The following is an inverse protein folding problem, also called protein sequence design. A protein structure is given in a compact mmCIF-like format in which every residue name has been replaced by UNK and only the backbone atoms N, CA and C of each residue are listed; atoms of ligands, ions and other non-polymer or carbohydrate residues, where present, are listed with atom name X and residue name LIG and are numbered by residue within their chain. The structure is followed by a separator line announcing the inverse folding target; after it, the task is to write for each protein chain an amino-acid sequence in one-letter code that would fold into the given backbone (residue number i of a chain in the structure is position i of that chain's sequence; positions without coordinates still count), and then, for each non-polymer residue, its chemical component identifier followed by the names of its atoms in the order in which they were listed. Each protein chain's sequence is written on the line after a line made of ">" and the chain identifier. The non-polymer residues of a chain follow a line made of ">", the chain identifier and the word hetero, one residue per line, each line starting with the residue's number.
data_IF_417969595827
#
_entry.id   IF_417969595827
#
_cell.length_a   1.000
_cell.length_b   1.000
_cell.length_c   1.000
_cell.angle_alpha   90.00
_cell.angle_beta   90.00
_cell.angle_gamma   90.00
#
_symmetry.space_group_name_H-M   'P 1'
#
loop_
_entity.id
_entity.type
_entity.pdbx_description
1 polymer ?
#
# COMPACT_ATOMS: atom_id res chain seq x y z
N UNK A 1 23.11 21.56 -28.71
CA UNK A 1 23.19 20.49 -28.50
C UNK A 1 22.09 19.32 -27.13
N UNK A 2 21.68 19.48 -27.09
CA UNK A 2 20.45 19.38 -25.96
C UNK A 2 19.15 19.27 -26.05
N UNK A 3 18.59 19.07 -27.32
CA UNK A 3 16.97 19.35 -27.90
C UNK A 3 16.66 17.95 -28.74
N UNK A 4 17.71 17.72 -29.18
CA UNK A 4 17.38 16.03 -30.18
C UNK A 4 17.06 14.90 -29.98
N UNK A 5 17.45 14.47 -28.05
CA UNK A 5 17.31 12.72 -27.50
C UNK A 5 16.77 12.75 -26.94
N UNK A 6 15.25 13.18 -26.64
CA UNK A 6 13.94 12.98 -26.16
C UNK A 6 12.93 12.63 -27.37
N UNK A 7 13.41 12.26 -28.91
CA UNK A 7 12.77 12.05 -29.90
C UNK A 7 12.25 10.64 -30.58
N UNK A 8 13.68 9.93 -29.88
CA UNK A 8 14.04 8.54 -30.56
C UNK A 8 13.48 7.36 -29.48
N UNK A 9 12.85 7.48 -28.70
CA UNK A 9 12.31 6.46 -28.00
C UNK A 9 10.71 5.82 -27.73
N UNK A 10 9.80 6.14 -28.75
CA UNK A 10 8.51 6.76 -28.97
C UNK A 10 8.26 6.14 -30.41
N UNK A 11 8.78 4.96 -31.09
CA UNK A 11 8.45 4.34 -31.94
C UNK A 11 9.00 2.92 -32.31
N UNK A 12 8.90 2.07 -31.36
CA UNK A 12 8.56 0.79 -32.02
C UNK A 12 7.36 -0.09 -32.68
N UNK A 13 7.19 0.00 -33.42
CA UNK A 13 6.42 -1.12 -34.28
C UNK A 13 6.11 -2.00 -33.54
N UNK A 14 4.37 -2.59 -33.09
CA UNK A 14 3.92 -3.46 -33.24
C UNK A 14 4.23 -4.41 -34.27
N UNK A 15 4.63 -5.86 -34.12
CA UNK A 15 5.02 -6.60 -35.02
C UNK A 15 4.82 -7.85 -34.36
N UNK A 16 2.95 -8.29 -34.58
CA UNK A 16 2.89 -9.72 -34.23
C UNK A 16 3.73 -10.53 -35.15
N UNK A 17 3.53 -11.66 -34.47
CA UNK A 17 3.31 -13.09 -34.69
C UNK A 17 4.15 -14.59 -33.95
N UNK A 18 3.91 -15.85 -33.34
CA UNK A 18 2.30 -15.90 -32.47
C UNK A 18 2.76 -17.06 -31.57
N UNK A 19 1.73 -16.82 -30.64
CA UNK A 19 1.49 -18.01 -29.87
C UNK A 19 1.53 -19.50 -30.16
N UNK A 20 1.92 -20.46 -30.55
CA UNK A 20 1.90 -21.91 -30.39
C UNK A 20 1.42 -22.10 -29.69
N UNK A 21 0.05 -22.98 -30.02
CA UNK A 21 -1.36 -23.78 -29.58
C UNK A 21 -0.11 -24.83 -28.89
N UNK A 22 -0.40 -25.27 -27.81
CA UNK A 22 -0.93 -26.49 -26.77
C UNK A 22 -2.25 -26.74 -26.38
N UNK A 23 -2.68 -27.75 -27.30
CA UNK A 23 -4.08 -28.07 -27.35
C UNK A 23 -4.01 -29.33 -25.82
N UNK A 24 -4.82 -29.39 -24.94
CA UNK A 24 -5.62 -30.18 -24.29
C UNK A 24 -6.78 -30.07 -24.57
N UNK A 25 -7.05 -31.67 -24.86
CA UNK A 25 -8.68 -32.06 -25.51
C UNK A 25 -9.55 -32.08 -24.22
N UNK A 26 -10.18 -31.22 -24.46
CA UNK A 26 -11.92 -31.35 -23.66
C UNK A 26 -12.88 -32.22 -24.49
N UNK A 27 -13.24 -33.07 -23.82
CA UNK A 27 -14.41 -34.11 -24.83
C UNK A 27 -15.23 -32.60 -25.14
N UNK A 28 -16.02 -33.65 -26.24
CA UNK A 28 -17.16 -32.90 -26.32
C UNK A 28 -18.18 -33.31 -25.02
N UNK A 29 -19.38 -32.62 -25.05
CA UNK A 29 -20.62 -32.64 -24.79
C UNK A 29 -21.38 -31.58 -24.91
N UNK A 30 -22.61 -31.72 -26.27
CA UNK A 30 -23.35 -30.78 -26.75
C UNK A 30 -24.79 -30.32 -25.76
N UNK A 31 -25.60 -29.65 -25.88
CA UNK A 31 -26.52 -28.74 -25.19
C UNK A 31 -27.72 -29.49 -25.48
N UNK A 32 -28.90 -29.17 -24.55
CA UNK A 32 -30.59 -28.91 -24.71
C UNK A 32 -30.63 -27.65 -23.74
N UNK A 33 -30.68 -26.90 -24.31
CA UNK A 33 -32.13 -26.17 -25.17
C UNK A 33 -33.61 -27.32 -24.45
N UNK A 34 -33.92 -25.62 -23.45
CA UNK A 34 -35.70 -25.72 -24.00
C UNK A 34 -35.92 -23.77 -23.77
N UNK A 35 -36.27 -23.57 -24.52
CA UNK A 35 -36.94 -21.93 -24.85
C UNK A 35 -38.63 -22.64 -24.54
N UNK A 36 -39.47 -22.16 -23.67
CA UNK A 36 -40.27 -21.31 -24.57
C UNK A 36 -41.39 -19.99 -24.07
N UNK A 37 -42.00 -19.06 -24.37
CA UNK A 37 -42.00 -17.95 -23.54
C UNK A 37 -43.51 -17.81 -23.55
N UNK A 38 -44.42 -16.71 -23.01
CA UNK A 38 -45.31 -16.01 -23.03
C UNK A 38 -45.11 -14.21 -22.28
N UNK A 39 -45.56 -13.88 -22.74
CA UNK A 39 -46.54 -13.50 -24.29
C UNK A 39 -46.85 -11.96 -23.41
N UNK A 40 -46.74 -10.94 -25.09
CA UNK A 40 -47.55 -9.95 -25.39
C UNK A 40 -47.21 -8.52 -24.46
N UNK A 41 -46.75 -7.82 -24.97
CA UNK A 41 -46.97 -6.86 -26.28
C UNK A 41 -47.42 -6.46 -27.11
N UNK A 42 -47.09 -4.71 -26.80
CA UNK A 42 -47.06 -3.55 -28.16
C UNK A 42 -47.42 -2.58 -27.23
N UNK A 43 -46.37 -1.55 -27.37
CA UNK A 43 -45.75 -0.43 -27.06
C UNK A 43 -46.46 0.01 -28.81
N UNK A 44 -47.03 1.23 -28.67
CA UNK A 44 -46.53 1.85 -30.28
C UNK A 44 -46.39 3.23 -29.66
N UNK A 45 -45.49 3.85 -30.62
CA UNK A 45 -44.78 5.19 -30.72
C UNK A 45 -46.00 5.64 -31.08
N UNK A 46 -45.49 7.46 -30.83
CA UNK A 46 -45.38 8.72 -31.64
C UNK A 46 -44.21 8.99 -31.32
N UNK A 47 -43.47 9.60 -32.33
CA UNK A 47 -42.67 10.56 -32.39
C UNK A 47 -43.35 12.22 -32.43
N UNK A 48 -42.47 13.13 -31.62
CA UNK A 48 -41.89 14.02 -32.37
C UNK A 48 -40.84 14.49 -31.29
N UNK A 49 -40.24 15.02 -32.61
CA UNK A 49 -38.69 15.91 -32.69
C UNK A 49 -38.27 16.82 -32.24
N UNK A 50 -37.40 17.45 -31.46
CA UNK A 50 -36.80 18.73 -31.49
C UNK A 50 -35.57 18.18 -31.47
N UNK A 51 -34.69 18.78 -32.63
CA UNK A 51 -33.12 19.21 -32.57
C UNK A 51 -32.60 20.35 -31.83
N UNK A 52 -31.96 20.54 -31.44
CA UNK A 52 -30.55 21.88 -30.91
C UNK A 52 -29.40 21.54 -31.44
N UNK A 53 -29.04 21.46 -32.29
CA UNK A 53 -27.71 21.40 -32.67
C UNK A 53 -26.94 23.08 -32.01
N UNK A 54 -25.83 23.23 -31.41
CA UNK A 54 -24.88 23.74 -31.24
C UNK A 54 -23.36 23.73 -32.05
N UNK A 55 -23.40 24.59 -32.75
CA UNK A 55 -21.82 24.27 -33.58
C UNK A 55 -20.80 25.20 -32.50
N UNK A 56 -19.39 24.61 -32.27
CA UNK A 56 -18.13 25.37 -31.95
C UNK A 56 -17.98 26.49 -33.38
N UNK A 57 -17.74 27.38 -33.03
CA UNK A 57 -17.20 28.43 -33.79
C UNK A 57 -15.63 28.64 -33.55
N UNK A 58 -14.36 28.17 -34.33
CA UNK A 58 -13.03 28.44 -33.98
C UNK A 58 -12.67 29.98 -34.76
N UNK A 59 -12.51 30.72 -33.54
CA UNK A 59 -11.50 31.85 -34.10
C UNK A 59 -10.21 31.99 -33.66
N UNK A 60 -9.74 31.75 -35.32
CA UNK A 60 -7.84 32.08 -35.45
C UNK A 60 -7.87 33.70 -35.27
N UNK A 61 -6.57 34.11 -34.73
CA UNK A 61 -6.94 35.23 -35.35
C UNK A 61 -4.66 35.52 -35.19
N UNK A 62 -4.19 35.16 -36.28
CA UNK A 62 -2.64 36.38 -36.30
C UNK A 62 -2.88 37.62 -36.28
N UNK A 63 -1.88 37.85 -35.21
CA UNK A 63 -1.43 39.41 -35.11
C UNK A 63 0.06 39.43 -35.46
N UNK A 64 -0.40 40.43 -36.90
CA UNK A 64 0.89 40.98 -37.32
C UNK A 64 1.99 41.99 -36.43
N UNK A 65 3.27 41.59 -36.32
CA UNK A 65 4.42 42.93 -36.34
C UNK A 65 4.39 44.08 -37.05
N UNK A 66 4.11 45.44 -36.68
CA UNK A 66 4.37 46.22 -37.35
C UNK A 66 5.08 47.24 -36.47
N UNK A 67 6.07 47.78 -36.85
CA UNK A 67 7.34 48.58 -36.54
C UNK A 67 6.34 49.60 -36.61
N UNK A 68 6.38 50.97 -35.69
CA UNK A 68 6.30 52.51 -35.74
C UNK A 68 7.08 53.15 -34.73
N UNK A 69 8.12 53.57 -35.17
CA UNK A 69 8.70 54.72 -34.14
C UNK A 69 8.25 55.99 -34.21
N UNK A 70 8.22 56.49 -33.30
CA UNK A 70 8.76 58.05 -33.30
C UNK A 70 7.85 59.28 -31.81
N UNK A 71 9.02 59.48 -31.12
CA UNK A 71 8.22 60.97 -30.08
C UNK A 71 7.59 60.88 -28.87
N UNK A 72 8.19 60.94 -27.82
CA UNK A 72 8.71 61.41 -26.54
C UNK A 72 7.76 62.45 -27.04
N UNK A 73 6.93 62.80 -25.23
CA UNK A 73 6.87 63.64 -24.50
C UNK A 73 6.27 63.20 -22.99
N UNK A 74 7.29 64.15 -22.30
CA UNK A 74 7.41 63.91 -20.54
C UNK A 74 6.32 64.15 -20.02
N UNK A 75 5.65 63.21 -18.95
CA UNK A 75 4.79 63.46 -17.98
C UNK A 75 4.95 62.87 -17.03
N UNK A 76 5.45 63.00 -15.62
CA UNK A 76 6.28 62.29 -14.43
C UNK A 76 5.01 61.99 -13.78
N UNK A 77 5.31 61.07 -12.85
CA UNK A 77 4.40 60.79 -11.22
C UNK A 77 5.30 58.82 -11.05
N UNK A 78 5.93 59.24 -9.84
CA UNK A 78 6.76 58.29 -9.04
C UNK A 78 5.40 57.13 -8.71
N UNK A 79 5.68 55.76 -9.60
CA UNK A 79 4.81 54.93 -9.08
C UNK A 79 5.60 53.58 -9.59
N UNK A 80 6.89 53.63 -9.23
CA UNK A 80 7.88 52.41 -9.52
C UNK A 80 8.85 51.70 -8.42
N UNK A 81 8.68 51.84 -6.78
CA UNK A 81 9.38 51.21 -6.38
C UNK A 81 8.85 49.67 -5.71
N UNK A 82 7.53 49.89 -5.02
CA UNK A 82 6.99 48.78 -4.48
C UNK A 82 6.71 47.26 -5.64
N UNK A 83 6.38 47.14 -6.98
CA UNK A 83 6.69 46.12 -7.51
C UNK A 83 7.54 45.12 -7.61
N UNK A 84 9.19 45.92 -8.16
CA UNK A 84 10.22 45.15 -8.23
C UNK A 84 10.90 44.06 -7.01
N UNK A 85 10.42 44.33 -6.11
CA UNK A 85 10.80 44.07 -4.22
C UNK A 85 9.89 42.46 -4.41
N UNK A 86 8.51 42.32 -4.79
CA UNK A 86 7.58 41.21 -4.42
C UNK A 86 8.00 40.27 -6.02
N UNK A 87 8.58 40.54 -6.79
CA UNK A 87 9.05 40.02 -7.97
C UNK A 87 10.70 39.50 -7.73
N UNK A 88 11.35 39.82 -7.48
CA UNK A 88 12.79 39.21 -6.95
C UNK A 88 12.37 38.21 -6.21
N UNK A 89 11.40 38.50 -4.83
CA UNK A 89 11.79 37.90 -3.60
C UNK A 89 10.75 36.31 -4.63
N UNK A 90 9.58 36.67 -5.30
CA UNK A 90 9.14 35.13 -5.70
C UNK A 90 10.17 34.55 -6.19
N UNK A 91 11.29 35.02 -7.52
CA UNK A 91 12.26 34.67 -8.27
C UNK A 91 13.08 33.86 -7.07
N UNK A 92 13.21 34.19 -6.23
CA UNK A 92 14.28 33.48 -5.21
C UNK A 92 13.44 32.19 -4.84
N UNK A 93 12.40 32.30 -4.56
CA UNK A 93 11.92 31.10 -3.53
C UNK A 93 11.21 30.22 -4.68
N UNK A 94 10.70 30.67 -5.96
CA UNK A 94 10.96 29.51 -7.18
C UNK A 94 12.52 28.88 -7.40
N UNK A 95 13.00 29.80 -7.25
CA UNK A 95 14.54 28.99 -7.47
C UNK A 95 15.42 27.95 -6.26
N UNK A 96 14.67 28.03 -5.19
CA UNK A 96 15.16 27.75 -4.09
C UNK A 96 14.19 26.03 -4.11
N UNK A 97 13.11 26.46 -4.52
CA UNK A 97 12.44 25.07 -4.47
C UNK A 97 12.50 24.45 -5.54
N UNK A 98 12.80 25.20 -6.69
CA UNK A 98 13.62 23.85 -7.80
C UNK A 98 14.99 23.26 -7.49
N UNK A 99 15.64 23.82 -6.79
CA UNK A 99 17.30 23.47 -6.22
C UNK A 99 16.39 22.32 -5.28
N UNK A 100 16.11 22.52 -4.76
CA UNK A 100 15.06 21.22 -3.80
C UNK A 100 14.58 20.30 -4.49
N UNK A 101 13.91 20.42 -5.16
CA UNK A 101 13.13 18.91 -6.09
C UNK A 101 14.49 18.49 -6.85
N UNK A 102 15.44 19.51 -7.60
CA UNK A 102 16.52 18.48 -8.13
C UNK A 102 17.48 17.45 -7.38
N UNK A 103 17.73 18.65 -5.89
CA UNK A 103 18.97 17.77 -5.05
C UNK A 103 17.75 16.35 -4.35
N UNK A 104 16.50 16.49 -4.42
CA UNK A 104 15.78 14.97 -3.81
C UNK A 104 15.54 14.08 -4.58
N UNK A 105 15.49 14.58 -6.21
CA UNK A 105 15.14 13.62 -7.55
C UNK A 105 17.04 12.98 -7.76
N UNK A 106 17.67 13.63 -7.52
CA UNK A 106 19.18 13.11 -7.21
C UNK A 106 19.58 12.18 -6.51
N UNK A 107 18.95 12.08 -5.26
CA UNK A 107 19.00 11.35 -4.00
C UNK A 107 18.75 9.52 -3.93
N UNK A 108 16.98 10.53 -4.69
CA UNK A 108 16.14 8.97 -5.03
C UNK A 108 16.90 8.36 -6.27
N UNK A 109 17.20 9.36 -7.13
CA UNK A 109 17.81 8.09 -8.44
C UNK A 109 19.08 7.30 -7.81
N UNK A 110 19.44 8.13 -6.61
CA UNK A 110 21.10 7.19 -6.10
C UNK A 110 20.69 6.09 -5.31
N UNK A 111 19.72 6.22 -4.53
CA UNK A 111 19.35 4.93 -4.16
C UNK A 111 18.28 3.70 -4.88
N UNK A 112 18.40 4.27 -6.08
CA UNK A 112 17.53 3.74 -7.07
C UNK A 112 16.14 3.74 -7.05
N UNK A 113 15.28 4.06 -8.22
CA UNK A 113 13.59 4.21 -8.24
C UNK A 113 12.85 2.48 -7.90
N UNK A 114 13.37 1.81 -8.02
CA UNK A 114 12.81 0.56 -7.62
C UNK A 114 12.66 0.52 -6.48
N UNK A 115 13.31 0.93 -5.72
CA UNK A 115 13.18 1.02 -4.12
C UNK A 115 12.37 1.91 -3.35
N UNK A 116 11.68 3.38 -4.15
CA UNK A 116 10.79 4.33 -3.88
C UNK A 116 9.60 3.59 -4.10
N UNK A 117 8.57 3.50 -3.32
CA UNK A 117 6.84 2.60 -3.17
C UNK A 117 6.70 4.79 -3.59
N UNK A 118 5.77 5.08 -2.51
CA UNK A 118 5.23 6.37 -1.82
C UNK A 118 6.04 7.58 -2.85
N UNK A 119 6.03 8.51 -3.70
CA UNK A 119 5.91 9.87 -3.18
C UNK A 119 5.29 11.07 -3.23
N UNK A 120 5.16 11.90 -2.27
CA UNK A 120 4.13 13.01 -2.39
C UNK A 120 4.34 13.87 -3.82
N UNK A 121 3.32 14.38 -4.64
CA UNK A 121 3.76 14.78 -5.30
C UNK A 121 4.40 16.52 -5.12
N UNK A 122 4.38 17.01 -3.92
CA UNK A 122 5.67 18.31 -3.18
C UNK A 122 6.70 17.74 -3.16
N UNK A 123 6.94 15.87 -3.02
CA UNK A 123 8.31 15.35 -2.63
C UNK A 123 8.63 15.84 -1.22
N UNK A 124 8.19 16.15 -0.49
CA UNK A 124 7.81 16.07 0.98
C UNK A 124 7.88 14.80 1.68
N UNK A 125 7.24 14.04 1.29
CA UNK A 125 7.11 12.87 1.85
C UNK A 125 7.35 11.60 0.84
N UNK A 126 8.31 10.75 1.39
CA UNK A 126 8.70 9.78 0.41
C UNK A 126 8.47 8.47 1.53
N UNK A 127 8.51 7.14 0.55
CA UNK A 127 8.72 5.83 1.35
C UNK A 127 9.50 5.30 0.46
N UNK A 128 10.17 4.11 1.33
CA UNK A 128 11.36 3.49 0.23
C UNK A 128 10.88 1.93 0.98
N UNK A 129 10.93 0.86 -0.09
CA UNK A 129 10.91 -0.37 0.27
C UNK A 129 12.44 -1.23 0.39
N UNK A 130 12.52 -1.76 1.74
CA UNK A 130 13.87 -1.96 2.29
C UNK A 130 13.75 -3.51 2.79
N UNK A 131 14.29 -4.14 2.05
CA UNK A 131 14.76 -5.85 2.68
C UNK A 131 15.93 -6.01 3.76
N UNK A 132 15.01 -7.08 4.81
CA UNK A 132 16.42 -7.68 5.61
C UNK A 132 16.81 -8.74 5.09
N UNK A 133 17.97 -9.15 5.76
CA UNK A 133 18.60 -10.84 5.52
C UNK A 133 17.66 -12.05 5.12
N UNK A 134 16.88 -11.87 5.90
CA UNK A 134 16.12 -12.55 5.71
C UNK A 134 14.89 -12.54 5.07
N UNK A 135 14.88 -11.98 3.89
CA UNK A 135 14.03 -11.15 2.84
C UNK A 135 12.57 -10.65 3.44
N UNK A 136 12.44 -10.16 4.43
CA UNK A 136 10.95 -9.45 4.81
C UNK A 136 11.08 -8.38 4.47
N UNK A 137 10.20 -7.97 3.86
CA UNK A 137 10.03 -6.58 3.43
C UNK A 137 9.77 -5.12 4.29
N UNK A 138 10.38 -4.46 4.55
CA UNK A 138 10.31 -3.13 5.38
C UNK A 138 9.87 -1.83 4.73
N UNK A 139 8.60 -1.27 4.83
CA UNK A 139 8.73 -0.01 4.37
C UNK A 139 9.26 1.46 5.26
N UNK A 140 10.03 2.43 5.00
CA UNK A 140 10.77 3.61 5.43
C UNK A 140 9.83 4.57 4.66
N UNK A 141 9.03 5.25 5.74
CA UNK A 141 8.83 6.82 4.99
C UNK A 141 9.26 7.55 5.68
N UNK A 142 9.59 8.75 5.11
CA UNK A 142 10.24 9.81 5.07
C UNK A 142 9.51 11.23 4.93
N UNK A 143 9.59 12.13 6.21
CA UNK A 143 9.35 13.36 5.53
C UNK A 143 9.85 14.69 5.57
N UNK A 144 10.76 15.03 4.61
CA UNK A 144 11.51 16.56 4.01
C UNK A 144 10.52 17.44 4.47
N UNK A 145 12.01 18.40 5.73
CA UNK A 145 11.52 19.86 5.76
C UNK A 145 11.29 20.72 4.48
N UNK A 146 11.54 22.16 4.44
CA UNK A 146 11.55 22.69 3.58
C UNK A 146 13.15 22.96 3.66
N UNK A 147 13.49 23.16 4.47
CA UNK A 147 15.22 23.21 4.82
C UNK A 147 16.22 22.34 4.68
N UNK A 148 15.24 20.96 4.04
CA UNK A 148 16.13 20.02 3.47
C UNK A 148 17.53 20.37 3.39
N UNK A 149 18.53 20.18 2.86
CA UNK A 149 19.02 18.78 4.48
C UNK A 149 19.67 19.36 5.25
N UNK A 150 19.60 20.77 5.66
CA UNK A 150 20.51 21.49 6.72
C UNK A 150 19.75 20.70 8.02
N UNK A 151 18.24 20.18 8.19
CA UNK A 151 17.65 19.52 9.43
C UNK A 151 17.50 18.18 8.76
N UNK A 152 17.43 17.22 9.77
CA UNK A 152 17.24 15.84 9.50
C UNK A 152 16.28 15.62 8.90
N UNK A 153 15.61 14.89 7.98
CA UNK A 153 14.62 14.08 7.92
C UNK A 153 13.51 13.56 9.09
N UNK A 154 12.55 13.46 9.28
CA UNK A 154 11.60 12.75 10.13
C UNK A 154 11.07 11.31 9.32
N UNK A 155 11.34 10.30 10.60
CA UNK A 155 11.03 8.50 10.02
C UNK A 155 10.34 7.95 10.31
N UNK A 156 9.34 7.17 9.82
CA UNK A 156 8.29 6.37 10.45
C UNK A 156 8.79 5.10 9.95
N UNK A 157 8.33 3.83 10.61
CA UNK A 157 7.91 2.59 10.33
C UNK A 157 7.63 1.28 11.04
N UNK A 158 7.35 0.40 10.34
CA UNK A 158 6.95 -0.66 11.61
C UNK A 158 7.68 -1.52 12.23
N UNK A 159 8.41 -0.75 12.61
CA UNK A 159 9.45 -1.32 13.70
C UNK A 159 9.03 -0.67 15.03
N UNK A 160 9.65 -1.49 16.04
CA UNK A 160 9.46 -1.40 18.11
C UNK A 160 9.95 -0.32 18.22
N UNK A 161 11.00 0.00 17.42
CA UNK A 161 11.59 1.72 18.09
C UNK A 161 12.21 2.05 16.71
N UNK A 162 12.29 3.50 16.55
CA UNK A 162 12.67 4.08 15.68
C UNK A 162 14.60 4.32 15.97
N UNK A 163 15.59 4.43 15.23
CA UNK A 163 16.81 4.27 15.87
C UNK A 163 17.20 6.10 15.51
N UNK A 164 18.29 6.37 16.79
CA UNK A 164 18.91 7.75 16.30
C UNK A 164 19.32 8.21 15.56
N UNK A 165 18.83 8.97 14.42
CA UNK A 165 19.67 9.40 13.01
C UNK A 165 20.71 10.22 13.51
N UNK A 166 21.80 9.75 12.56
CA UNK A 166 23.12 10.78 12.56
C UNK A 166 22.66 11.10 11.40
N UNK A 167 22.90 12.90 11.44
CA UNK A 167 22.51 13.73 10.62
C UNK A 167 23.41 14.36 10.67
N UNK A 168 23.98 15.16 9.16
CA UNK A 168 24.88 16.40 9.33
C UNK A 168 24.81 17.43 7.76
N UNK A 169 24.61 18.42 7.99
CA UNK A 169 24.32 19.70 6.46
C UNK A 169 25.07 18.62 5.30
N UNK A 170 25.43 17.65 5.03
CA UNK A 170 26.28 16.96 4.36
C UNK A 170 25.53 15.37 3.68
N UNK A 171 24.81 15.34 4.99
CA UNK A 171 24.30 13.85 4.81
C UNK A 171 23.09 13.90 3.67
N UNK A 172 22.63 12.74 3.17
CA UNK A 172 21.76 12.41 2.23
C UNK A 172 21.11 11.29 2.46
N UNK A 173 19.82 11.10 1.61
CA UNK A 173 18.70 10.26 1.87
C UNK A 173 19.31 8.72 1.84
N UNK A 174 20.50 8.58 0.98
CA UNK A 174 21.19 6.93 0.63
C UNK A 174 21.86 7.01 2.29
N UNK A 175 22.55 7.91 2.68
CA UNK A 175 23.02 7.67 4.28
C UNK A 175 22.13 7.31 5.50
N UNK A 176 20.87 7.58 5.38
CA UNK A 176 19.53 7.62 6.20
C UNK A 176 19.23 6.28 5.89
N UNK A 177 18.86 5.25 4.28
CA UNK A 177 18.78 4.15 3.35
C UNK A 177 20.01 2.97 4.52
N UNK A 178 21.07 3.61 4.53
CA UNK A 178 22.22 2.58 5.27
C UNK A 178 21.61 2.71 6.57
N UNK A 179 21.90 3.82 7.47
CA UNK A 179 21.55 3.33 8.96
C UNK A 179 20.10 2.71 8.88
N UNK A 180 19.37 2.84 8.50
CA UNK A 180 18.47 2.10 8.70
C UNK A 180 18.30 0.52 8.41
N UNK A 181 19.09 0.21 6.78
CA UNK A 181 19.31 -0.96 6.87
C UNK A 181 20.44 -1.56 8.23
N UNK A 182 21.19 -0.76 8.60
CA UNK A 182 21.78 -1.37 10.20
C UNK A 182 20.77 -1.67 11.27
N UNK A 183 20.20 -0.63 11.63
CA UNK A 183 19.14 -1.03 12.10
C UNK A 183 18.27 -2.15 12.43
N UNK A 184 17.44 -2.62 11.03
CA UNK A 184 17.08 -4.05 10.74
C UNK A 184 18.01 -5.15 11.00
N UNK A 185 18.62 -4.79 10.99
CA UNK A 185 19.88 -6.10 11.03
C UNK A 185 19.75 -6.33 12.52
N UNK A 186 19.70 -5.38 13.59
CA UNK A 186 19.91 -5.13 15.21
C UNK A 186 18.77 -6.15 15.54
N UNK A 187 17.44 -5.71 14.70
CA UNK A 187 16.07 -6.32 14.69
C UNK A 187 15.86 -7.71 14.35
N UNK A 188 16.59 -8.29 13.93
CA UNK A 188 16.26 -9.68 13.16
C UNK A 188 16.00 -10.72 13.88
N UNK A 189 17.42 -10.73 15.05
CA UNK A 189 16.70 -12.12 16.16
C UNK A 189 15.36 -11.52 16.82
N UNK A 190 14.97 -10.03 17.29
CA UNK A 190 13.85 -9.86 17.82
C UNK A 190 12.61 -10.27 16.39
N UNK A 191 12.62 -10.22 15.70
CA UNK A 191 11.07 -10.69 14.85
C UNK A 191 11.90 -12.69 14.29
N UNK A 192 12.36 -12.66 14.49
CA UNK A 192 12.77 -14.47 14.35
C UNK A 192 12.16 -14.75 15.40
N UNK A 193 12.28 -14.39 16.63
CA UNK A 193 11.64 -15.17 18.14
C UNK A 193 9.72 -14.30 17.57
N UNK A 194 9.72 -13.63 17.28
CA UNK A 194 8.24 -13.41 16.85
C UNK A 194 7.56 -13.98 16.02
N UNK A 195 8.45 -14.62 14.79
CA UNK A 195 8.16 -15.28 13.88
C UNK A 195 7.78 -16.87 13.85
N UNK A 196 8.62 -17.32 15.15
CA UNK A 196 8.56 -18.30 16.01
C UNK A 196 7.05 -18.26 16.65
N UNK A 197 6.76 -17.62 17.43
CA UNK A 197 6.06 -17.46 18.53
C UNK A 197 4.58 -17.87 17.68
N UNK A 198 4.50 -16.76 16.44
CA UNK A 198 3.29 -16.68 15.86
C UNK A 198 3.32 -17.77 14.83
N UNK A 199 4.14 -18.32 14.63
CA UNK A 199 4.03 -20.17 14.07
C UNK A 199 3.76 -21.23 14.90
N UNK A 200 4.33 -21.15 16.28
CA UNK A 200 4.51 -22.53 16.89
C UNK A 200 3.43 -22.26 17.81
N UNK A 201 2.63 -21.08 18.13
CA UNK A 201 1.90 -21.36 19.23
C UNK A 201 0.70 -20.53 19.40
N UNK A 202 -0.24 -21.15 20.07
CA UNK A 202 -1.16 -20.32 19.80
C UNK A 202 -1.35 -19.25 20.44
N UNK A 203 -1.40 -18.16 19.49
CA UNK A 203 -1.53 -16.19 19.71
C UNK A 203 -3.15 -16.21 19.40
N UNK A 204 -3.39 -15.88 20.38
CA UNK A 204 -4.86 -14.77 20.36
C UNK A 204 -5.03 -13.81 20.39
N UNK A 205 -4.01 -12.93 20.70
CA UNK A 205 -4.00 -11.32 20.57
C UNK A 205 -2.23 -11.02 20.50
N UNK A 206 -2.22 -10.24 19.38
CA UNK A 206 -3.31 -9.58 18.16
C UNK A 206 -3.32 -10.60 16.86
N UNK A 207 -4.54 -10.47 16.62
CA UNK A 207 -5.07 -11.62 15.05
C UNK A 207 -4.17 -11.22 13.66
N UNK A 208 -3.87 -9.91 13.60
CA UNK A 208 -2.53 -9.73 12.66
C UNK A 208 -1.64 -8.99 13.12
N UNK A 209 -0.51 -9.30 13.56
CA UNK A 209 0.25 -8.71 14.26
C UNK A 209 1.80 -7.76 13.50
N UNK A 210 1.95 -7.08 13.67
CA UNK A 210 2.74 -5.73 13.27
C UNK A 210 4.10 -6.24 13.26
N UNK A 211 5.20 -5.47 12.68
CA UNK A 211 6.17 -5.87 12.94
C UNK A 211 6.98 -4.48 14.51
N UNK A 212 6.39 -3.60 14.47
CA UNK A 212 6.53 -2.65 15.72
C UNK A 212 5.86 -3.68 16.99
N UNK A 213 4.98 -4.45 16.81
CA UNK A 213 4.35 -5.07 18.19
C UNK A 213 5.09 -5.65 18.75
N UNK A 214 5.78 -5.60 20.49
CA UNK A 214 6.89 -6.15 20.68
C UNK A 214 5.88 -7.32 22.03
N UNK A 215 4.42 -7.59 21.50
CA UNK A 215 3.72 -8.66 22.37
C UNK A 215 2.86 -9.59 21.91
N UNK A 216 2.65 -10.60 22.49
CA UNK A 216 2.01 -12.13 22.28
C UNK A 216 0.92 -12.12 23.56
N UNK A 217 -0.33 -12.26 23.00
CA UNK A 217 -1.28 -13.14 24.20
C UNK A 217 -1.58 -14.20 23.57
N UNK A 218 -0.79 -15.62 23.98
CA UNK A 218 -0.60 -16.67 24.18
C UNK A 218 -1.93 -17.59 25.09
N UNK A 219 -2.52 -18.59 24.08
CA UNK A 219 -3.17 -19.65 24.86
C UNK A 219 -2.42 -20.86 25.38
N UNK A 220 -2.52 -20.76 27.05
CA UNK A 220 -2.10 -22.00 27.61
C UNK A 220 -2.98 -23.02 28.21
N UNK A 221 -4.40 -23.14 27.58
CA UNK A 221 -5.55 -24.29 27.92
C UNK A 221 -5.73 -23.62 29.43
N UNK A 222 -7.29 -24.51 29.51
CA UNK A 222 -7.45 -24.55 30.83
C UNK A 222 -8.35 -23.05 30.89
N UNK A 223 -8.59 -22.21 29.84
CA UNK A 223 -9.79 -21.08 29.66
C UNK A 223 -8.27 -19.17 30.71
N UNK A 224 -6.79 -20.35 30.65
CA UNK A 224 -5.90 -19.36 31.16
C UNK A 224 -5.00 -19.03 29.84
N UNK A 225 -4.15 -17.55 29.90
CA UNK A 225 -3.59 -16.81 28.81
C UNK A 225 -2.47 -16.42 29.40
N UNK A 226 -1.23 -16.13 28.64
CA UNK A 226 -0.11 -15.11 28.99
C UNK A 226 0.04 -14.08 27.54
N UNK A 227 0.14 -12.78 28.24
CA UNK A 227 0.67 -11.81 27.96
C UNK A 227 2.20 -11.74 27.37
N UNK A 228 3.29 -12.08 26.89
CA UNK A 228 4.59 -12.16 26.30
C UNK A 228 4.67 -10.95 26.17
N UNK A 229 5.73 -10.06 26.56
CA UNK A 229 6.35 -8.82 26.11
C UNK A 229 7.82 -9.44 26.06
N UNK A 230 8.11 -8.89 24.63
CA UNK A 230 9.68 -9.45 24.04
C UNK A 230 10.23 -8.08 24.34
N UNK A 231 11.67 -8.09 24.83
CA UNK A 231 12.19 -6.97 24.97
C UNK A 231 13.04 -6.69 23.79
N UNK A 232 12.71 -5.79 22.13
CA UNK A 232 13.23 -5.77 21.02
C UNK A 232 14.21 -5.31 20.83
N UNK A 233 15.25 -4.70 22.06
CA UNK A 233 16.59 -4.57 22.20
C UNK A 233 17.32 -5.58 22.44
N UNK A 234 16.87 -6.60 23.18
CA UNK A 234 17.37 -8.08 23.70
C UNK A 234 16.99 -9.13 23.86
N UNK A 235 16.15 -9.39 22.91
CA UNK A 235 15.13 -10.12 22.43
C UNK A 235 15.11 -11.59 23.15
N UNK A 236 16.36 -11.89 23.18
CA UNK A 236 16.78 -13.50 23.80
C UNK A 236 16.71 -13.43 25.48
N UNK A 237 16.44 -12.35 26.22
CA UNK A 237 16.26 -12.11 27.71
C UNK A 237 15.33 -12.43 28.09
N UNK A 238 14.99 -12.56 29.45
CA UNK A 238 13.38 -13.11 30.01
C UNK A 238 12.34 -11.80 29.62
N UNK A 239 11.65 -12.55 29.16
CA UNK A 239 10.26 -12.07 28.86
C UNK A 239 9.30 -11.19 29.72
N UNK A 240 8.89 -10.06 29.72
CA UNK A 240 7.34 -9.95 30.67
C UNK A 240 6.53 -11.16 30.45
N UNK A 241 6.33 -11.01 31.83
CA UNK A 241 4.73 -12.53 31.44
C UNK A 241 3.96 -12.14 32.23
N UNK A 242 2.41 -11.34 31.98
CA UNK A 242 1.45 -11.29 32.38
C UNK A 242 0.41 -12.31 32.58
N UNK A 243 0.07 -12.92 33.33
CA UNK A 243 -0.71 -14.07 33.65
C UNK A 243 -2.27 -13.07 33.78
N UNK A 244 -3.39 -14.36 32.59
CA UNK A 244 -4.72 -14.11 33.06
C UNK A 244 -5.03 -15.29 33.09
N UNK A 245 -6.54 -15.50 33.72
CA UNK A 245 -7.77 -16.39 33.45
C UNK A 245 -7.74 -16.76 34.81
N UNK A 246 -8.20 -18.44 35.74
CA UNK A 246 -9.23 -18.35 36.98
C UNK A 246 -7.96 -18.15 38.20
N UNK A 247 -7.91 -17.50 39.74
CA UNK A 247 -7.02 -17.34 40.39
C UNK A 247 -6.12 -18.64 40.72
N UNK A 248 -7.23 -19.41 40.97
CA UNK A 248 -6.13 -20.92 41.22
C UNK A 248 -4.55 -21.21 40.44
N UNK A 249 -5.47 -21.58 39.42
CA UNK A 249 -4.43 -22.32 38.57
C UNK A 249 -3.45 -20.64 37.78
N UNK A 250 -3.89 -19.20 37.78
CA UNK A 250 -2.78 -18.39 37.19
C UNK A 250 -1.88 -18.43 38.79
N UNK A 251 -2.27 -18.47 39.74
CA UNK A 251 -1.28 -18.13 41.25
C UNK A 251 -0.39 -19.11 40.66
N UNK A 252 -1.19 -20.61 40.25
CA UNK A 252 -0.03 -21.71 40.34
C UNK A 252 1.53 -21.38 39.34
N UNK A 253 0.62 -21.08 38.08
CA UNK A 253 1.59 -20.58 37.19
C UNK A 253 2.56 -19.43 37.24
N UNK A 254 2.24 -18.18 38.27
CA UNK A 254 2.97 -17.46 38.76
C UNK A 254 3.72 -17.85 39.59
N UNK A 255 3.76 -19.13 40.49
CA UNK A 255 4.47 -19.55 41.74
C UNK A 255 6.07 -20.48 40.52
N UNK A 256 5.13 -20.88 39.81
CA UNK A 256 6.61 -21.56 38.57
C UNK A 256 7.23 -20.59 38.04
N UNK A 257 6.34 -19.40 37.43
CA UNK A 257 7.61 -18.94 36.71
C UNK A 257 8.39 -17.80 37.82
N UNK A 258 7.87 -17.62 38.67
CA UNK A 258 9.34 -16.60 39.65
C UNK A 258 10.09 -17.85 40.50
N UNK A 259 9.22 -19.28 40.30
CA UNK A 259 10.65 -20.21 41.01
C UNK A 259 11.86 -20.45 40.24
N UNK A 260 11.31 -20.67 38.43
CA UNK A 260 12.49 -20.87 37.05
C UNK A 260 13.05 -19.47 36.31
N UNK A 261 12.30 -18.60 36.73
CA UNK A 261 12.90 -17.22 35.69
C UNK A 261 14.42 -17.69 36.12
N UNK A 262 14.83 -17.64 36.83
CA UNK A 262 16.73 -17.56 36.70
C UNK A 262 17.29 -18.98 36.27
N UNK A 263 16.13 -20.15 35.64
CA UNK A 263 16.90 -20.80 34.76
C UNK A 263 16.69 -20.44 33.10
N UNK A 264 16.46 -19.10 32.93
CA UNK A 264 16.10 -19.04 31.71
C UNK A 264 17.49 -18.98 31.02
N UNK A 265 17.91 -19.50 29.88
CA UNK A 265 19.66 -19.00 29.32
C UNK A 265 19.35 -18.59 28.01
N UNK A 266 19.94 -17.49 27.62
CA UNK A 266 19.67 -16.58 26.81
C UNK A 266 19.80 -17.37 25.19
N UNK A 267 20.70 -18.23 25.08
CA UNK A 267 21.67 -18.63 24.29
C UNK A 267 20.34 -20.10 24.00
N UNK A 268 19.94 -20.36 24.66
CA UNK A 268 18.46 -21.63 23.98
C UNK A 268 17.59 -20.92 23.47
N UNK A 269 17.01 -22.04 22.61
CA UNK A 269 16.01 -21.23 21.72
C UNK A 269 14.96 -21.23 22.62
N UNK A 270 14.14 -19.91 22.15
CA UNK A 270 13.29 -19.13 23.14
C UNK A 270 11.94 -19.72 23.09
N UNK A 271 11.65 -20.65 22.69
CA UNK A 271 10.26 -21.55 23.19
C UNK A 271 10.58 -22.82 24.22
N UNK A 272 11.50 -23.29 23.82
CA UNK A 272 12.08 -24.09 24.29
C UNK A 272 12.62 -23.76 25.96
N UNK A 273 12.83 -22.40 26.02
CA UNK A 273 13.27 -21.98 27.52
C UNK A 273 11.89 -21.53 28.00
N UNK A 274 11.00 -21.02 26.96
CA UNK A 274 9.88 -20.62 27.92
C UNK A 274 8.97 -21.61 28.42
N UNK A 275 8.68 -23.19 27.93
CA UNK A 275 8.33 -24.19 27.93
C UNK A 275 8.85 -24.91 29.32
N UNK A 276 10.42 -24.82 29.49
CA UNK A 276 10.77 -25.16 30.48
C UNK A 276 11.12 -24.48 31.91
N UNK A 277 11.14 -23.15 31.88
CA UNK A 277 10.34 -22.31 32.72
C UNK A 277 8.94 -22.30 33.23
N UNK A 278 7.90 -22.50 32.06
CA UNK A 278 6.06 -22.54 32.40
C UNK A 278 6.25 -23.68 33.11
N UNK A 279 7.09 -25.07 33.03
CA UNK A 279 7.24 -26.15 33.29
C UNK A 279 5.81 -26.79 32.47
N UNK A 280 5.76 -26.44 31.28
CA UNK A 280 4.24 -26.47 30.71
C UNK A 280 4.16 -26.94 29.40
N UNK A 281 3.75 -27.92 28.63
CA UNK A 281 3.50 -28.22 27.22
C UNK A 281 2.73 -26.53 26.69
N UNK A 282 3.35 -26.03 25.61
CA UNK A 282 2.19 -24.84 24.81
C UNK A 282 2.13 -25.59 24.00
N UNK A 283 1.17 -24.61 24.03
CA UNK A 283 -0.39 -25.37 22.92
C UNK A 283 -0.37 -24.29 21.71
N UNK A 284 0.09 -25.44 20.48
CA UNK A 284 0.33 -25.24 19.50
C UNK A 284 -1.07 -24.76 18.74
N UNK A 285 -0.71 -23.41 17.78
CA UNK A 285 -2.07 -22.81 16.97
C UNK A 285 -3.24 -24.50 16.27
N UNK A 286 -4.25 -24.08 16.88
CA UNK A 286 -5.38 -25.25 16.42
C UNK A 286 -5.05 -25.94 15.04
N UNK A 287 -5.07 -26.59 14.74
CA UNK A 287 -5.32 -27.18 13.22
C UNK A 287 -6.66 -26.95 12.78
N UNK A 288 -6.43 -25.39 12.49
CA UNK A 288 -7.61 -24.53 11.60
C UNK A 288 -7.24 -25.58 10.14
N UNK A 289 -8.47 -26.57 9.57
CA UNK A 289 -8.45 -27.28 8.32
C UNK A 289 -8.05 -26.05 7.30
N UNK A 290 -7.18 -25.97 6.95
CA UNK A 290 -6.89 -24.75 6.48
C UNK A 290 -7.73 -25.07 5.06
N UNK A 291 -8.95 -24.52 5.29
CA UNK A 291 -9.31 -23.90 4.03
C UNK A 291 -9.11 -23.19 2.93
N UNK A 292 -8.05 -23.82 1.89
CA UNK A 292 -7.33 -23.33 1.23
C UNK A 292 -8.31 -22.11 0.29
N UNK A 293 -9.17 -22.14 0.78
CA UNK A 293 -10.11 -21.31 0.33
C UNK A 293 -10.26 -20.12 0.86
N UNK A 294 -8.89 -19.61 1.30
CA UNK A 294 -8.37 -18.02 0.91
C UNK A 294 -8.91 -17.38 -0.32
N UNK A 295 -10.25 -16.86 -0.62
CA UNK A 295 -10.95 -16.79 -1.42
C UNK A 295 -9.98 -15.66 -2.40
N UNK A 296 -9.37 -16.42 -3.18
CA UNK A 296 -9.05 -15.52 -4.29
C UNK A 296 -9.74 -14.67 -5.39
N UNK A 297 -9.02 -13.77 -5.45
CA UNK A 297 -10.40 -12.74 -6.52
C UNK A 297 -10.75 -13.31 -7.43
N UNK A 298 -11.68 -13.49 -7.36
CA UNK A 298 -12.93 -14.05 -9.16
C UNK A 298 -12.51 -13.38 -10.05
N UNK A 299 -11.27 -12.27 -9.91
CA UNK A 299 -11.03 -11.54 -11.31
C UNK A 299 -9.37 -11.70 -11.87
N UNK A 300 -8.40 -10.87 -10.79
CA UNK A 300 -7.15 -11.06 -10.78
C UNK A 300 -6.47 -12.62 -10.40
N UNK A 301 -7.56 -13.28 -10.08
CA UNK A 301 -6.73 -14.73 -8.92
C UNK A 301 -5.47 -14.51 -8.17
N UNK A 302 -5.38 -13.52 -7.34
CA UNK A 302 -5.05 -13.07 -6.47
C UNK A 302 -5.54 -13.01 -4.97
N UNK A 303 -4.87 -13.18 -4.16
CA UNK A 303 -5.32 -13.57 -2.57
C UNK A 303 -5.00 -11.86 -2.06
N UNK A 304 -3.84 -11.16 -2.62
CA UNK A 304 -3.75 -9.66 -2.20
C UNK A 304 -3.62 -9.00 -3.95
N UNK A 305 -3.76 -7.48 -3.79
CA UNK A 305 -3.55 -7.10 -4.55
C UNK A 305 -1.72 -6.66 -4.98
N UNK A 306 -0.97 -6.51 -5.68
CA UNK A 306 0.59 -5.96 -6.41
C UNK A 306 0.69 -4.80 -5.16
N UNK A 307 1.44 -4.83 -4.66
CA UNK A 307 2.26 -3.86 -3.90
C UNK A 307 2.33 -3.12 -5.33
N UNK A 308 1.46 -1.72 -5.74
CA UNK A 308 1.74 -0.64 -7.28
C UNK A 308 1.16 0.48 -6.55
N UNK A 309 2.47 1.31 -7.08
CA UNK A 309 2.03 2.67 -6.78
C UNK A 309 0.72 3.47 -7.29
N UNK A 310 0.35 2.67 -7.94
CA UNK A 310 -0.77 3.37 -8.72
C UNK A 310 -1.99 3.14 -8.48
N UNK A 311 -2.49 2.72 -7.35
CA UNK A 311 -3.73 1.47 -6.10
C UNK A 311 -3.49 2.00 -5.23
N UNK A 312 -3.34 3.17 -4.42
CA UNK A 312 -3.54 3.36 -3.22
C UNK A 312 -5.46 4.41 -3.48
N UNK A 313 -5.64 3.42 -2.39
CA UNK A 313 -5.37 2.52 -0.95
C UNK A 313 -5.35 1.65 -0.48
N UNK A 314 -5.29 0.82 -1.82
CA UNK A 314 -5.66 -0.48 -1.74
C UNK A 314 -4.44 -1.62 -1.78
N UNK A 315 -3.48 -1.25 -2.24
CA UNK A 315 -2.39 -1.75 -2.67
C UNK A 315 -1.79 -2.45 -1.37
N UNK A 316 -1.79 -4.29 -1.83
CA UNK A 316 -1.63 -5.25 -0.67
C UNK A 316 -2.80 -5.65 -0.05
N UNK A 317 -4.00 -5.40 -0.26
CA UNK A 317 -5.13 -5.55 0.31
C UNK A 317 -5.81 -6.88 -0.02
N UNK A 318 -6.47 -7.89 0.81
CA UNK A 318 -7.11 -8.94 0.45
C UNK A 318 -8.45 -8.78 -0.09
N UNK A 319 -9.04 -9.89 -0.80
CA UNK A 319 -10.30 -9.36 -1.04
C UNK A 319 -10.99 -8.48 -0.04
N UNK A 320 -12.16 -7.51 -0.41
CA UNK A 320 -12.67 -6.63 0.75
C UNK A 320 -14.23 -6.94 0.53
N UNK A 321 -14.35 -7.75 -1.14
CA UNK A 321 -16.14 -7.85 -1.61
C UNK A 321 -16.28 -9.42 -1.80
N UNK A 322 -17.46 -9.55 -1.18
CA UNK A 322 -17.78 -10.99 -1.44
C UNK A 322 -19.48 -10.90 -2.45
N UNK A 323 -20.08 -11.73 -2.92
CA UNK A 323 -21.20 -11.72 -3.92
C UNK A 323 -22.06 -12.15 -2.96
N UNK A 324 -23.42 -11.44 -2.81
CA UNK A 324 -24.36 -11.37 -1.57
C UNK A 324 -25.23 -12.67 -2.19
N UNK A 325 -25.28 -13.06 -2.81
CA UNK A 325 -25.50 -14.67 -3.66
C UNK A 325 -25.08 -16.11 -3.18
N UNK A 326 -25.73 -16.48 -2.24
CA UNK A 326 -25.47 -17.59 -1.67
C UNK A 326 -25.07 -18.73 -1.93
N UNK A 327 -25.30 -19.08 -3.19
CA UNK A 327 -24.82 -20.30 -4.55
C UNK A 327 -23.70 -19.38 -4.90
N UNK A 328 -23.13 -18.59 -4.60
CA UNK A 328 -21.98 -17.63 -5.68
C UNK A 328 -20.53 -17.67 -4.88
N UNK A 329 -20.89 -16.92 -3.58
CA UNK A 329 -19.89 -16.66 -2.56
C UNK A 329 -18.82 -16.09 -3.04
N UNK A 330 -18.62 -16.06 -4.48
CA UNK A 330 -17.24 -15.17 -4.88
C UNK A 330 -16.93 -13.80 -4.50
N UNK A 331 -14.99 -13.87 -4.20
CA UNK A 331 -14.85 -12.78 -3.12
C UNK A 331 -13.46 -12.49 -4.26
N UNK A 332 -13.85 -10.96 -4.36
CA UNK A 332 -13.11 -10.00 -4.83
C UNK A 332 -12.69 -8.47 -4.08
N UNK A 333 -11.38 -8.18 -4.62
CA UNK A 333 -11.11 -6.85 -4.71
C UNK A 333 -12.13 -5.83 -5.39
N UNK A 334 -12.25 -5.22 -4.81
CA UNK A 334 -13.37 -4.15 -5.09
C UNK A 334 -12.74 -3.10 -6.08
N UNK A 335 -11.37 -2.92 -5.84
CA UNK A 335 -10.51 -2.04 -7.16
C UNK A 335 -10.69 -3.14 -8.78
N UNK A 336 -10.71 -4.52 -8.25
CA UNK A 336 -10.57 -5.17 -9.38
C UNK A 336 -12.27 -5.21 -10.00
N UNK A 337 -13.32 -5.51 -8.95
CA UNK A 337 -14.84 -5.12 -9.50
C UNK A 337 -15.40 -3.77 -9.77
N UNK A 338 -14.48 -2.97 -9.54
CA UNK A 338 -15.14 -1.56 -9.91
C UNK A 338 -14.42 -1.52 -11.18
N UNK A 339 -13.13 -2.00 -11.63
CA UNK A 339 -12.54 -1.51 -13.04
C UNK A 339 -13.48 -2.43 -13.98
N UNK A 340 -13.67 -3.79 -13.31
CA UNK A 340 -14.79 -4.80 -14.31
C UNK A 340 -15.79 -3.78 -14.98
N UNK A 341 -16.58 -3.38 -13.80
CA UNK A 341 -18.00 -2.85 -13.85
C UNK A 341 -18.01 -1.49 -14.93
N UNK A 342 -16.66 -0.88 -14.18
CA UNK A 342 -16.67 0.38 -15.59
C UNK A 342 -16.29 0.14 -17.33
N UNK A 343 -15.85 -1.26 -17.30
CA UNK A 343 -16.00 -1.47 -18.48
C UNK A 343 -16.97 -2.13 -19.09
N UNK A 344 -18.18 -2.52 -18.46
CA UNK A 344 -19.41 -2.94 -18.89
C UNK A 344 -20.99 -1.71 -18.94
N UNK A 345 -21.22 -1.61 -20.26
CA UNK A 345 -21.90 -0.57 -21.13
C UNK A 345 -23.31 -0.35 -20.05
N UNK A 346 -23.56 -1.24 -19.53
CA UNK A 346 -25.30 -1.67 -18.60
C UNK A 346 -24.97 -1.20 -17.30
N UNK A 347 -24.23 -1.04 -16.71
CA UNK A 347 -23.49 -0.44 -15.38
C UNK A 347 -24.00 1.04 -15.22
N UNK A 348 -24.46 1.00 -13.86
CA UNK A 348 -24.97 1.91 -13.83
C UNK A 348 -24.20 2.94 -12.39
N UNK A 349 -23.87 3.91 -12.80
CA UNK A 349 -23.10 4.75 -11.51
C UNK A 349 -24.20 5.27 -10.38
N UNK A 350 -23.91 5.77 -9.47
CA UNK A 350 -24.09 7.05 -8.36
C UNK A 350 -23.66 7.08 -7.55
N UNK A 351 -22.96 8.54 -7.34
CA UNK A 351 -22.09 8.95 -6.68
C UNK A 351 -20.83 8.39 -6.49
N UNK A 352 -20.23 7.53 -5.22
CA UNK A 352 -18.92 6.81 -6.02
C UNK A 352 -19.70 5.42 -5.91
N UNK A 353 -20.31 4.58 -5.87
CA UNK A 353 -20.88 3.68 -6.61
C UNK A 353 -21.09 3.06 -7.70
N UNK A 354 -21.05 1.95 -7.87
CA UNK A 354 -20.89 1.11 -9.19
C UNK A 354 -22.10 -0.07 -9.13
N UNK A 355 -23.24 -0.08 -10.02
CA UNK A 355 -24.47 -0.59 -9.93
C UNK A 355 -24.25 -1.98 -11.15
N UNK A 356 -23.89 -3.23 -10.91
CA UNK A 356 -23.65 -3.93 -12.10
C UNK A 356 -24.44 -5.51 -11.89
N UNK A 357 -23.33 -6.19 -12.10
CA UNK A 357 -24.28 -7.43 -12.39
C UNK A 357 -23.05 -8.56 -11.95
N UNK A 358 -22.94 -9.49 -11.16
CA UNK A 358 -21.70 -10.11 -10.79
C UNK A 358 -21.18 -11.14 -11.93
N UNK A 359 -19.75 -10.83 -12.27
CA UNK A 359 -19.08 -11.96 -13.48
C UNK A 359 -19.10 -12.94 -13.38
N UNK A 360 -19.95 -13.85 -12.44
CA UNK A 360 -20.15 -15.43 -12.33
C UNK A 360 -21.79 -15.60 -12.23
N UNK A 361 -22.75 -15.43 -11.33
CA UNK A 361 -24.23 -15.76 -11.29
C UNK A 361 -24.77 -14.66 -11.61
N UNK A 362 -24.39 -13.50 -12.40
CA UNK A 362 -25.50 -12.23 -13.12
C UNK A 362 -26.03 -11.30 -12.25
N UNK A 363 -25.87 -11.83 -10.83
CA UNK A 363 -26.88 -11.34 -9.90
C UNK A 363 -26.56 -9.35 -9.71
N UNK A 364 -27.27 -8.83 -8.65
CA UNK A 364 -26.74 -7.34 -8.64
C UNK A 364 -25.84 -7.45 -7.60
N UNK A 365 -24.90 -6.90 -7.96
CA UNK A 365 -23.60 -6.12 -6.97
C UNK A 365 -23.47 -4.73 -6.96
N UNK A 366 -23.11 -4.05 -5.87
CA UNK A 366 -22.90 -3.07 -5.71
C UNK A 366 -21.72 -2.51 -4.68
N UNK A 367 -20.63 -1.83 -5.53
CA UNK A 367 -19.45 -1.65 -5.09
C UNK A 367 -19.03 -0.14 -5.28
N UNK A 368 -18.76 -0.03 -3.72
CA UNK A 368 -17.93 1.79 -3.15
C UNK A 368 -16.78 1.53 -3.87
N UNK A 369 -16.38 2.84 -5.12
CA UNK A 369 -15.00 3.40 -5.29
C UNK A 369 -14.86 4.29 -4.66
N UNK A 370 -13.27 4.39 -4.43
CA UNK A 370 -12.67 5.99 -3.87
C UNK A 370 -12.47 6.45 -5.18
N UNK A 371 -12.96 7.42 -5.81
CA UNK A 371 -12.79 8.20 -6.39
C UNK A 371 -11.77 9.41 -5.52
N UNK A 372 -10.54 9.37 -6.36
CA UNK A 372 -9.58 10.52 -6.02
C UNK A 372 -9.23 11.60 -7.66
N UNK A 373 -9.76 12.23 -7.40
CA UNK A 373 -9.56 13.58 -8.52
C UNK A 373 -8.22 13.63 -8.89
#
# INVERSE_FOLDING_TARGET
>A
KIKNKLNSLLSFHFLSVPLRLLKTKRKKLSPLHFFQPLGNGKGKCNSLSEVETTRLVESHSKAKWTNSTSNNQRYGTSSSCYSESTEGTRCRKLAETSAFYRLVYSEIEEIGWKHLVRSAGDLKSLSFRILDNKGRVHIMEIQLDIHYPRFPPSISADVPYIFDLRWSMSSRLRDLVQQFQEHLKKLEDFWSIMDDIDKFLWVVDPKHPSRAMAYRQINIGNDCYIMLSINSRDPRSLPECRFMGADPIVNSLISIWRRNSKRWIKDNPFLENLARVLETQLLRPPDVPKNNQQLECGICYAQFLPVDDELEPKSGSATDYTCDNSKCNRAFHSVCLGDWLRSITTTRQSFNVYFGSCPYCSEPVAVKINSKK
#
